data_IF_729005235351
#
_entry.id   IF_729005235351
#
_cell.length_a   1.000
_cell.length_b   1.000
_cell.length_c   1.000
_cell.angle_alpha   90.00
_cell.angle_beta   90.00
_cell.angle_gamma   90.00
#
_symmetry.space_group_name_H-M   'P 1'
#
loop_
_entity.id
_entity.type
_entity.pdbx_description
1 polymer ?
#
# COMPACT_ATOMS: atom_id res chain seq x y z
N UNK A 1 34.06 28.52 3.25
CA UNK A 1 34.66 27.07 4.25
C UNK A 1 34.85 26.21 3.11
N UNK A 2 35.59 25.20 2.40
CA UNK A 2 35.39 24.42 1.35
C UNK A 2 35.53 23.06 2.17
N UNK A 3 34.54 22.54 1.58
CA UNK A 3 33.26 21.00 1.80
C UNK A 3 34.19 20.15 1.76
N UNK A 4 34.75 19.76 2.68
CA UNK A 4 35.90 18.51 2.71
C UNK A 4 35.47 17.07 1.88
N UNK A 5 33.97 17.08 2.14
CA UNK A 5 33.40 16.05 2.00
C UNK A 5 33.79 15.84 0.01
N UNK A 6 33.43 16.57 -0.70
CA UNK A 6 33.79 17.01 -2.06
C UNK A 6 35.47 15.96 -2.18
N UNK A 7 35.73 16.19 -1.64
CA UNK A 7 37.55 16.43 -1.91
C UNK A 7 38.47 14.87 -1.57
N UNK A 8 37.21 14.21 -0.98
CA UNK A 8 37.74 12.73 -0.47
C UNK A 8 37.09 11.71 -1.49
N UNK A 9 37.05 10.31 -1.68
CA UNK A 9 36.09 9.42 -1.63
C UNK A 9 35.55 8.92 -1.07
N UNK A 10 34.02 8.51 -1.30
CA UNK A 10 33.28 8.27 0.18
C UNK A 10 33.67 6.89 0.76
N UNK A 11 33.36 6.30 2.20
CA UNK A 11 34.07 5.16 2.63
C UNK A 11 32.34 4.61 2.86
N UNK A 12 31.97 4.01 2.50
CA UNK A 12 30.58 3.74 2.98
C UNK A 12 30.63 2.19 3.89
N UNK A 13 30.05 2.10 4.65
CA UNK A 13 29.93 1.22 5.66
C UNK A 13 28.20 0.55 5.40
N UNK A 14 28.13 -0.62 4.89
CA UNK A 14 26.80 -1.22 4.84
C UNK A 14 26.23 -2.50 6.37
N UNK A 15 25.47 -1.98 6.41
CA UNK A 15 24.22 -3.19 7.34
C UNK A 15 23.11 -3.40 6.86
N UNK A 16 23.67 -4.49 6.47
CA UNK A 16 22.39 -5.56 5.52
C UNK A 16 22.79 -6.08 4.53
N UNK A 17 22.33 -6.42 3.74
CA UNK A 17 22.26 -7.27 2.59
C UNK A 17 23.66 -6.77 1.63
N UNK A 18 24.66 -7.88 1.10
CA UNK A 18 25.15 -7.87 0.74
C UNK A 18 25.35 -7.17 -0.71
N UNK A 19 24.39 -7.71 -1.61
CA UNK A 19 24.53 -6.94 -2.60
C UNK A 19 24.11 -5.25 -2.87
N UNK A 20 24.04 -4.73 -1.71
CA UNK A 20 24.24 -2.93 -1.72
C UNK A 20 26.05 -2.88 -1.42
N UNK A 21 26.24 -3.34 -0.34
CA UNK A 21 27.63 -3.34 -0.51
C UNK A 21 28.59 -3.55 -1.81
N UNK A 22 27.87 -4.86 -2.31
CA UNK A 22 28.94 -4.93 -3.88
C UNK A 22 28.66 -4.11 -5.06
N UNK A 23 27.50 -3.69 -5.20
CA UNK A 23 26.96 -2.30 -6.05
C UNK A 23 27.48 -0.90 -5.39
N UNK A 24 27.52 -0.43 -4.59
CA UNK A 24 28.95 0.31 -4.09
C UNK A 24 30.11 0.07 -4.44
N UNK A 25 30.82 -1.11 -4.21
CA UNK A 25 31.70 -1.25 -4.45
C UNK A 25 32.81 -1.46 -6.20
N UNK A 26 31.43 -1.65 -7.06
CA UNK A 26 31.53 -1.95 -8.35
C UNK A 26 31.62 -0.42 -9.23
N UNK A 27 31.21 0.86 -8.28
CA UNK A 27 31.37 2.35 -8.51
C UNK A 27 32.42 2.59 -8.14
N UNK A 28 33.20 1.75 -7.37
CA UNK A 28 34.78 2.35 -7.15
C UNK A 28 35.00 3.03 -5.69
N UNK A 29 33.44 2.47 -4.64
CA UNK A 29 33.76 3.43 -3.26
C UNK A 29 34.22 2.21 -2.53
N UNK A 30 34.99 2.60 -1.54
CA UNK A 30 35.61 1.92 -0.62
C UNK A 30 34.47 1.57 0.37
N UNK A 31 34.17 0.24 0.50
CA UNK A 31 32.68 -0.13 1.24
C UNK A 31 33.46 -1.33 2.30
N UNK A 32 32.69 -1.38 3.56
CA UNK A 32 32.91 -2.65 4.47
C UNK A 32 31.48 -2.76 4.81
N UNK A 33 31.02 -4.31 4.47
CA UNK A 33 29.90 -5.30 4.64
C UNK A 33 30.01 -5.41 6.08
N UNK A 34 28.91 -5.16 6.94
CA UNK A 34 29.20 -5.69 8.24
C UNK A 34 27.91 -7.19 8.13
N UNK A 35 27.75 -7.82 8.97
CA UNK A 35 27.76 -9.23 8.92
C UNK A 35 26.44 -8.76 10.06
N UNK A 36 25.23 -8.08 9.57
CA UNK A 36 24.33 -8.06 10.74
C UNK A 36 23.50 -8.55 10.68
N UNK A 37 23.27 -9.08 12.04
CA UNK A 37 22.01 -10.30 11.81
C UNK A 37 21.18 -9.58 13.00
N UNK A 38 19.61 -9.43 12.95
CA UNK A 38 17.99 -9.04 13.73
C UNK A 38 18.46 -9.62 15.07
N UNK A 39 18.66 -9.61 16.05
CA UNK A 39 18.41 -9.92 17.41
C UNK A 39 17.26 -10.98 17.25
N UNK A 40 17.80 -12.29 17.17
CA UNK A 40 16.88 -13.02 17.52
C UNK A 40 17.01 -13.41 18.87
N UNK A 41 15.88 -14.14 19.08
CA UNK A 41 15.85 -14.64 20.87
C UNK A 41 16.43 -15.90 20.66
N UNK A 42 17.32 -16.58 21.25
CA UNK A 42 18.20 -17.30 21.31
C UNK A 42 17.23 -19.20 21.78
N UNK A 43 15.97 -19.09 22.08
CA UNK A 43 15.19 -19.73 22.43
C UNK A 43 14.40 -19.99 20.42
N UNK A 44 14.38 -19.11 19.82
CA UNK A 44 13.49 -19.23 18.78
C UNK A 44 14.64 -19.68 17.76
N UNK A 45 15.66 -19.35 18.11
CA UNK A 45 16.89 -20.30 17.34
C UNK A 45 17.23 -21.50 17.21
N UNK A 46 17.35 -21.86 18.49
CA UNK A 46 17.03 -23.16 19.03
C UNK A 46 16.33 -23.95 18.53
N UNK A 47 14.79 -23.68 18.27
CA UNK A 47 13.69 -24.01 18.10
C UNK A 47 13.45 -23.89 16.01
N UNK A 48 14.16 -23.14 15.79
CA UNK A 48 14.65 -23.13 14.45
C UNK A 48 15.15 -24.47 14.10
N UNK A 49 16.50 -24.33 14.89
CA UNK A 49 17.56 -25.43 14.24
C UNK A 49 16.99 -26.64 14.50
N UNK A 50 16.51 -26.80 15.83
CA UNK A 50 15.43 -28.17 16.24
C UNK A 50 14.15 -28.74 15.05
N UNK A 51 13.99 -28.12 14.35
CA UNK A 51 12.95 -28.42 13.40
C UNK A 51 13.51 -29.95 12.75
N UNK A 52 12.18 -30.86 12.49
CA UNK A 52 12.69 -32.39 12.10
C UNK A 52 13.11 -31.85 10.42
N UNK A 53 13.98 -32.84 9.56
CA UNK A 53 14.30 -32.52 8.44
C UNK A 53 12.75 -32.15 7.78
N UNK A 54 12.20 -33.30 7.83
CA UNK A 54 10.51 -33.42 6.82
C UNK A 54 9.55 -32.35 6.93
N UNK A 55 9.57 -31.66 8.27
CA UNK A 55 8.75 -30.40 8.70
C UNK A 55 9.93 -29.14 7.25
N UNK A 56 11.04 -28.86 7.38
CA UNK A 56 11.87 -27.66 6.94
C UNK A 56 11.59 -28.46 5.44
N UNK A 57 11.40 -29.70 4.90
CA UNK A 57 11.25 -29.67 3.51
C UNK A 57 9.51 -29.84 2.99
N UNK A 58 8.51 -30.05 3.79
CA UNK A 58 7.41 -29.33 3.83
C UNK A 58 7.22 -27.99 4.11
N UNK A 59 7.84 -27.19 4.35
CA UNK A 59 8.06 -25.82 4.32
C UNK A 59 8.73 -25.30 3.58
N UNK A 60 10.04 -26.05 2.73
CA UNK A 60 10.31 -25.60 1.59
C UNK A 60 9.67 -25.78 0.26
N UNK A 61 9.16 -27.23 0.25
CA UNK A 61 8.03 -27.39 -0.80
C UNK A 61 7.13 -26.00 -0.58
N UNK A 62 6.15 -26.04 0.18
CA UNK A 62 5.37 -25.21 -0.04
C UNK A 62 5.74 -23.82 -0.33
N UNK A 63 6.54 -23.09 0.63
CA UNK A 63 7.06 -21.80 -0.20
C UNK A 63 8.02 -21.84 -1.93
N UNK A 64 8.06 -23.27 -2.23
CA UNK A 64 8.26 -22.95 -4.07
C UNK A 64 7.16 -22.88 -4.42
N UNK A 65 6.33 -23.67 -4.38
CA UNK A 65 5.02 -23.74 -4.78
C UNK A 65 4.19 -22.43 -5.05
N UNK A 66 3.66 -21.55 -3.26
CA UNK A 66 3.84 -20.29 -3.42
C UNK A 66 4.32 -19.47 -4.27
N UNK A 67 5.92 -19.26 -4.66
CA UNK A 67 6.44 -18.64 -5.11
C UNK A 67 5.76 -18.49 -6.72
N UNK A 68 5.73 -19.68 -7.36
CA UNK A 68 5.17 -19.92 -8.44
C UNK A 68 4.02 -19.58 -8.49
N UNK A 69 2.95 -19.83 -7.67
CA UNK A 69 1.35 -18.96 -7.92
C UNK A 69 1.57 -17.49 -7.83
N UNK A 70 2.53 -16.92 -6.97
CA UNK A 70 2.86 -15.42 -6.73
C UNK A 70 3.74 -14.96 -8.29
N UNK A 71 4.63 -15.45 -8.61
CA UNK A 71 4.78 -15.19 -10.06
C UNK A 71 3.95 -15.83 -11.28
N UNK A 72 2.79 -16.46 -11.34
CA UNK A 72 1.82 -16.45 -11.81
C UNK A 72 0.48 -15.82 -11.91
N UNK A 73 0.55 -14.56 -11.12
CA UNK A 73 -0.56 -13.57 -10.52
C UNK A 73 -0.86 -12.55 -11.36
N UNK A 74 -1.81 -12.25 -11.68
CA UNK A 74 -1.59 -10.85 -12.65
C UNK A 74 -3.02 -9.95 -11.85
N UNK A 75 -2.50 -9.10 -11.74
CA UNK A 75 -3.14 -7.53 -10.82
C UNK A 75 -3.95 -6.92 -12.21
N UNK A 76 -5.20 -7.09 -12.44
CA UNK A 76 -5.73 -6.34 -13.27
C UNK A 76 -6.17 -5.23 -12.51
N UNK A 77 -6.83 -3.79 -13.15
CA UNK A 77 -7.53 -2.78 -12.96
C UNK A 77 -8.68 -2.93 -12.92
N UNK A 78 -9.62 -3.43 -12.87
CA UNK A 78 -11.09 -3.85 -13.64
C UNK A 78 -12.83 -2.91 -13.08
N UNK A 79 -12.04 -2.43 -12.22
CA UNK A 79 -13.49 -1.20 -12.37
C UNK A 79 -13.33 -0.40 -11.02
N UNK A 80 -14.39 0.71 -10.89
CA UNK A 80 -14.11 1.18 -9.88
C UNK A 80 -15.81 1.04 -8.92
N UNK A 81 -15.96 1.21 -8.15
CA UNK A 81 -17.60 0.74 -7.32
C UNK A 81 -17.08 1.19 -5.77
N UNK A 82 -18.25 1.76 -5.20
CA UNK A 82 -19.00 2.27 -3.74
C UNK A 82 -18.49 0.92 -2.54
N UNK A 83 -17.58 1.88 -1.82
CA UNK A 83 -16.78 0.45 -0.72
C UNK A 83 -18.17 -0.28 -0.19
N UNK A 84 -19.05 -0.06 0.39
CA UNK A 84 -20.56 -0.84 0.67
C UNK A 84 -21.15 -1.87 -0.27
N UNK A 85 -20.62 -1.96 -1.95
CA UNK A 85 -21.13 -2.48 -3.13
C UNK A 85 -19.77 -4.16 -3.02
N UNK A 86 -18.65 -2.80 -3.05
CA UNK A 86 -17.74 -3.74 -3.80
C UNK A 86 -16.65 -4.34 -2.45
N UNK A 87 -16.68 -4.15 -1.34
CA UNK A 87 -15.86 -4.34 -0.35
C UNK A 87 -16.55 -5.87 0.53
N UNK A 88 -16.39 -7.17 0.00
CA UNK A 88 -17.14 -7.96 1.27
C UNK A 88 -17.81 -8.06 2.74
N UNK A 89 -19.12 -7.60 2.85
CA UNK A 89 -19.10 -7.65 4.38
C UNK A 89 -18.90 -5.99 5.00
N UNK A 90 -18.55 -5.15 4.00
CA UNK A 90 -18.77 -3.51 4.27
C UNK A 90 -20.00 -3.09 5.33
N UNK A 91 -20.12 -2.71 6.02
CA UNK A 91 -21.62 -2.20 6.67
C UNK A 91 -21.39 -0.31 6.87
N UNK A 92 -22.75 -0.27 6.48
CA UNK A 92 -23.26 1.48 6.49
C UNK A 92 -22.34 2.20 7.53
N UNK A 93 -22.61 1.81 8.81
CA UNK A 93 -21.45 2.39 10.16
C UNK A 93 -20.49 1.66 10.41
N UNK A 94 -19.93 1.15 9.55
CA UNK A 94 -18.30 0.56 8.90
C UNK A 94 -16.86 1.62 8.87
N UNK A 95 -16.14 2.18 9.38
CA UNK A 95 -15.17 2.57 9.41
C UNK A 95 -13.92 2.27 8.77
N UNK A 96 -13.20 2.33 8.00
CA UNK A 96 -12.31 0.84 7.88
C UNK A 96 -10.63 2.00 8.32
N UNK A 97 -9.43 1.86 8.29
CA UNK A 97 -8.45 1.94 8.74
C UNK A 97 -7.44 1.23 8.44
N UNK A 98 -6.15 1.96 8.39
CA UNK A 98 -5.19 1.46 8.30
C UNK A 98 -4.57 1.03 9.43
N UNK A 99 -3.56 -0.50 9.19
CA UNK A 99 -2.96 -1.33 10.06
C UNK A 99 -3.53 -2.12 10.64
N UNK A 100 -3.03 -2.88 11.40
CA UNK A 100 -3.35 -4.07 12.50
C UNK A 100 -4.80 -3.51 12.80
N UNK A 101 -5.91 -4.22 13.44
CA UNK A 101 -7.24 -3.91 14.41
C UNK A 101 -6.65 -2.93 15.37
N UNK A 102 -6.74 -2.18 15.70
CA UNK A 102 -6.48 -1.10 16.91
C UNK A 102 -7.94 -0.59 17.51
N UNK A 103 -8.03 -0.53 19.18
CA UNK A 103 -9.47 -0.09 19.56
C UNK A 103 -9.14 1.66 19.73
N UNK A 104 -10.18 2.37 19.95
CA UNK A 104 -10.58 3.83 19.23
C UNK A 104 -9.63 4.48 20.58
N UNK A 105 -9.78 3.97 22.01
CA UNK A 105 -8.39 4.71 22.86
C UNK A 105 -7.45 4.37 22.70
N UNK A 106 -6.64 4.07 21.89
CA UNK A 106 -5.44 3.42 21.68
C UNK A 106 -4.99 3.99 19.89
N UNK A 107 -5.62 4.23 19.71
CA UNK A 107 -5.29 5.34 18.54
C UNK A 107 -4.95 6.41 18.47
N UNK A 108 -3.88 6.94 17.83
CA UNK A 108 -3.05 8.33 17.98
C UNK A 108 -4.20 9.62 16.83
N UNK A 109 -4.07 10.58 17.39
CA UNK A 109 -4.62 11.91 17.27
C UNK A 109 -4.76 11.62 15.58
N UNK A 110 -3.85 11.40 14.54
CA UNK A 110 -4.14 11.43 13.30
C UNK A 110 -5.08 10.44 12.77
N UNK A 111 -5.28 9.21 13.43
CA UNK A 111 -5.84 8.43 12.85
C UNK A 111 -7.22 8.28 13.18
N UNK A 112 -7.44 8.89 14.52
CA UNK A 112 -8.78 9.59 15.33
C UNK A 112 -9.51 10.69 14.69
N UNK A 113 -8.62 11.14 13.88
CA UNK A 113 -9.05 12.90 13.44
C UNK A 113 -9.56 12.07 12.01
N UNK A 114 -8.97 11.14 11.40
CA UNK A 114 -9.76 10.59 10.04
C UNK A 114 -10.62 9.70 10.25
N UNK A 115 -10.64 9.40 11.29
CA UNK A 115 -12.07 8.57 11.19
C UNK A 115 -13.32 9.43 11.76
N UNK A 116 -13.05 11.05 12.37
CA UNK A 116 -13.88 11.24 12.32
C UNK A 116 -14.24 12.29 11.12
N UNK A 117 -13.35 12.41 10.70
CA UNK A 117 -13.89 12.88 9.16
C UNK A 117 -14.24 12.24 8.34
N UNK A 118 -14.39 11.03 8.25
CA UNK A 118 -14.47 10.26 7.13
C UNK A 118 -16.60 10.42 7.86
N UNK A 119 -16.61 9.88 8.91
CA UNK A 119 -18.14 10.01 9.95
C UNK A 119 -18.50 11.03 9.68
N UNK A 120 -17.87 12.33 9.10
CA UNK A 120 -18.69 13.46 8.69
C UNK A 120 -18.95 13.37 7.07
N UNK A 121 -17.92 12.79 6.37
CA UNK A 121 -17.63 12.66 4.86
C UNK A 121 -19.05 11.71 4.44
N UNK A 122 -19.15 10.27 5.04
CA UNK A 122 -20.06 9.90 5.15
C UNK A 122 -21.47 10.19 5.40
N UNK A 123 -21.91 10.89 5.76
CA UNK A 123 -23.23 11.47 6.41
C UNK A 123 -23.69 11.02 7.65
N UNK A 124 -22.50 10.25 8.37
CA UNK A 124 -23.02 9.39 10.12
C UNK A 124 -22.98 10.86 11.06
N UNK A 125 -22.02 11.39 10.78
CA UNK A 125 -22.05 12.53 11.82
C UNK A 125 -22.06 13.80 11.36
N UNK A 126 -21.83 14.95 12.12
CA UNK A 126 -22.16 16.17 11.69
C UNK A 126 -20.85 17.22 12.29
N UNK A 127 -20.29 16.66 13.14
CA UNK A 127 -19.52 17.17 14.10
C UNK A 127 -17.96 16.34 14.43
N UNK A 128 -16.95 16.44 14.61
CA UNK A 128 -15.68 15.39 15.09
C UNK A 128 -16.11 15.12 16.44
N UNK A 129 -16.65 16.26 17.39
CA UNK A 129 -17.14 15.39 18.29
C UNK A 129 -18.02 14.20 18.43
N UNK A 130 -19.02 14.66 18.01
CA UNK A 130 -20.05 13.96 17.46
C UNK A 130 -19.66 12.26 16.79
N UNK A 131 -18.83 12.29 15.95
CA UNK A 131 -18.51 11.36 15.35
C UNK A 131 -17.65 10.71 16.49
N UNK A 132 -16.81 10.74 17.45
CA UNK A 132 -16.13 10.35 18.15
C UNK A 132 -16.87 10.05 19.64
N UNK A 133 -18.00 10.63 19.74
CA UNK A 133 -18.93 9.86 21.10
C UNK A 133 -19.61 8.42 20.28
N UNK A 134 -19.88 8.72 19.27
CA UNK A 134 -20.25 7.65 18.57
C UNK A 134 -19.42 6.12 18.24
N UNK A 135 -18.40 6.50 17.88
CA UNK A 135 -17.24 5.30 17.73
C UNK A 135 -17.26 4.88 19.22
N UNK A 136 -17.07 5.95 20.34
CA UNK A 136 -17.08 5.88 21.70
C UNK A 136 -18.26 4.45 22.28
N UNK A 137 -19.57 5.05 21.91
CA UNK A 137 -20.52 4.40 22.15
C UNK A 137 -20.60 2.88 21.20
N UNK A 138 -19.40 2.74 20.19
CA UNK A 138 -20.18 1.85 19.58
C UNK A 138 -21.05 1.65 18.30
N UNK A 139 -21.64 3.02 17.90
CA UNK A 139 -22.34 3.02 16.72
C UNK A 139 -21.72 3.29 15.66
N UNK A 140 -20.17 3.62 15.28
CA UNK A 140 -19.44 3.37 14.54
C UNK A 140 -18.71 2.58 14.40
N UNK A 141 -18.74 0.98 13.71
CA UNK A 141 -17.53 0.48 13.80
C UNK A 141 -16.54 0.27 13.15
N UNK A 142 -14.95 0.03 13.99
CA UNK A 142 -14.19 0.59 13.43
C UNK A 142 -13.58 -0.85 12.78
N UNK A 143 -12.55 -0.94 11.42
CA UNK A 143 -11.85 -2.24 11.48
C UNK A 143 -10.65 -1.86 10.57
N UNK A 144 -10.04 -2.50 10.38
CA UNK A 144 -8.64 -2.99 9.98
C UNK A 144 -9.01 -2.93 8.18
N UNK A 145 -8.47 -2.02 7.12
CA UNK A 145 -8.90 -1.98 5.49
C UNK A 145 -8.10 -3.85 5.22
N UNK A 146 -6.45 -4.09 6.16
CA UNK A 146 -5.91 -5.23 5.64
C UNK A 146 -7.16 -6.25 5.88
N UNK A 147 -7.79 -6.37 6.68
CA UNK A 147 -9.08 -7.58 7.44
C UNK A 147 -10.08 -7.66 6.24
N UNK A 148 -10.34 -6.89 5.33
CA UNK A 148 -11.00 -6.65 4.56
C UNK A 148 -10.89 -6.51 3.13
N UNK A 149 -9.36 -7.08 2.92
CA UNK A 149 -9.07 -6.99 1.52
C UNK A 149 -8.83 -5.55 0.87
N UNK A 150 -8.79 -4.70 1.61
CA UNK A 150 -8.76 -3.27 1.51
C UNK A 150 -7.27 -2.64 1.63
N UNK A 151 -6.72 -1.74 1.14
CA UNK A 151 -5.18 -1.23 1.32
C UNK A 151 -5.72 1.03 1.56
N UNK A 152 -5.55 0.95 2.85
CA UNK A 152 -5.15 2.07 3.41
C UNK A 152 -3.90 2.72 3.62
N UNK A 153 -3.89 3.96 2.71
CA UNK A 153 -2.65 4.76 2.56
C UNK A 153 -2.67 5.20 4.11
N UNK A 154 -1.58 5.66 4.70
CA UNK A 154 -1.33 7.00 5.79
C UNK A 154 -2.48 6.08 6.93
N UNK A 155 -3.72 7.00 7.07
CA UNK A 155 -4.30 6.68 8.16
C UNK A 155 -5.71 5.51 7.69
N UNK A 156 -5.39 5.44 5.88
CA UNK A 156 -6.71 4.68 5.79
C UNK A 156 -8.11 4.54 5.41
N UNK A 157 -8.53 5.64 5.77
CA UNK A 157 -9.75 5.63 5.80
C UNK A 157 -10.65 5.50 4.71
N UNK A 158 -11.62 4.66 5.31
CA UNK A 158 -12.45 4.30 3.94
C UNK A 158 -13.81 3.89 4.41
N UNK A 159 -15.09 4.79 3.90
CA UNK A 159 -16.35 4.88 4.53
C UNK A 159 -17.14 4.25 3.40
N UNK A 160 -18.45 3.97 3.69
CA UNK A 160 -19.26 2.86 3.21
C UNK A 160 -19.96 3.86 1.48
N UNK A 161 -19.89 5.37 1.15
CA UNK A 161 -19.89 5.78 0.55
C UNK A 161 -19.06 6.30 -0.75
N UNK A 162 -17.59 5.95 -0.10
CA UNK A 162 -16.55 6.41 -0.65
C UNK A 162 -16.08 5.41 -1.86
N UNK A 163 -15.67 5.65 -3.39
CA UNK A 163 -15.45 4.98 -4.24
C UNK A 163 -13.81 4.22 -4.13
N UNK A 164 -13.86 2.66 -4.27
CA UNK A 164 -12.56 2.06 -4.31
C UNK A 164 -12.90 1.52 -5.65
N UNK A 165 -10.84 1.44 -5.72
CA UNK A 165 -10.58 1.15 -6.97
C UNK A 165 -10.65 -0.28 -6.65
N UNK A 166 -10.82 -0.85 -7.76
CA UNK A 166 -11.28 -2.81 -7.72
C UNK A 166 -10.10 -3.57 -8.49
N UNK A 167 -8.89 -4.22 -7.73
CA UNK A 167 -8.01 -4.57 -8.49
C UNK A 167 -8.42 -6.43 -8.81
N UNK A 168 -8.41 -7.34 -9.53
CA UNK A 168 -8.21 -8.38 -9.20
C UNK A 168 -7.41 -9.28 -10.43
N UNK A 169 -6.57 -9.83 -9.60
CA UNK A 169 -5.86 -11.09 -9.90
C UNK A 169 -6.82 -12.05 -10.75
N UNK A 170 -6.26 -12.07 -11.90
CA UNK A 170 -7.26 -12.48 -13.37
C UNK A 170 -7.11 -13.90 -12.81
N UNK A 171 -5.86 -14.17 -13.13
CA UNK A 171 -5.22 -15.92 -12.60
C UNK A 171 -6.08 -16.49 -11.50
N UNK A 172 -6.11 -16.25 -10.65
CA UNK A 172 -6.51 -16.94 -9.29
C UNK A 172 -8.12 -16.37 -8.52
N UNK A 173 -8.49 -15.28 -9.58
CA UNK A 173 -9.72 -14.49 -9.37
C UNK A 173 -9.84 -13.94 -7.56
N UNK A 174 -8.72 -13.58 -7.69
CA UNK A 174 -8.82 -12.84 -5.80
C UNK A 174 -8.95 -10.78 -6.32
N UNK A 175 -9.77 -10.16 -5.11
CA UNK A 175 -9.62 -9.25 -5.46
C UNK A 175 -8.97 -8.45 -4.49
N UNK A 176 -8.36 -7.10 -4.35
CA UNK A 176 -8.43 -5.88 -3.35
C UNK A 176 -8.83 -4.91 -3.67
N UNK A 177 -8.65 -3.94 -2.93
CA UNK A 177 -9.38 -2.71 -2.98
C UNK A 177 -8.63 -1.26 -2.29
N UNK A 178 -8.50 -0.07 -3.27
CA UNK A 178 -8.21 1.08 -2.57
C UNK A 178 -8.97 2.00 -2.78
N UNK A 179 -9.18 3.38 -2.04
CA UNK A 179 -9.39 4.30 -2.53
C UNK A 179 -9.26 5.11 -3.79
N UNK A 180 -9.17 5.33 -4.58
CA UNK A 180 -8.32 6.43 -5.51
C UNK A 180 -7.89 8.31 -4.98
N UNK A 181 -6.35 8.12 -5.01
CA UNK A 181 -5.90 9.47 -4.37
C UNK A 181 -6.60 10.96 -4.95
N UNK A 182 -7.24 11.19 -4.31
CA UNK A 182 -8.05 12.44 -4.80
C UNK A 182 -7.33 14.13 -5.16
N UNK A 183 -6.68 14.28 -4.70
CA UNK A 183 -5.42 15.08 -4.84
C UNK A 183 -4.16 15.17 -4.79
N UNK A 184 -2.96 16.07 -5.28
CA UNK A 184 -1.47 16.17 -4.80
C UNK A 184 -1.53 16.82 -3.23
N UNK A 185 -2.10 17.82 -2.71
CA UNK A 185 -1.49 18.79 -1.44
C UNK A 185 -2.06 18.06 -0.81
N UNK A 186 -2.62 17.04 -0.08
CA UNK A 186 -3.56 16.27 0.77
C UNK A 186 -4.37 15.31 0.00
N UNK A 187 -4.80 13.93 1.33
CA UNK A 187 -5.65 13.18 0.75
C UNK A 187 -6.39 12.67 2.12
N UNK A 188 -7.62 12.97 2.06
CA UNK A 188 -8.88 12.27 3.42
C UNK A 188 -8.15 11.10 4.05
N UNK A 189 -7.54 10.07 2.91
CA UNK A 189 -7.06 8.88 3.45
C UNK A 189 -6.21 9.39 4.18
N UNK A 190 -5.28 10.36 4.42
CA UNK A 190 -4.02 10.78 5.60
C UNK A 190 -4.63 11.61 6.51
N UNK A 191 -6.08 11.69 6.73
CA UNK A 191 -6.84 12.31 7.72
C UNK A 191 -6.49 13.67 7.49
N UNK A 192 -6.11 14.34 6.17
CA UNK A 192 -6.31 15.73 6.10
C UNK A 192 -7.57 16.22 5.24
N UNK A 193 -8.13 16.90 5.90
CA UNK A 193 -9.62 17.22 5.55
C UNK A 193 -9.79 18.82 5.72
N UNK A 194 -10.17 19.26 4.47
CA UNK A 194 -10.84 20.46 4.23
C UNK A 194 -11.62 21.08 3.09
N UNK A 195 -12.02 22.00 2.30
CA UNK A 195 -13.21 22.05 1.25
C UNK A 195 -12.75 21.01 0.11
N UNK A 196 -11.45 21.50 -0.33
CA UNK A 196 -10.70 21.49 -1.58
C UNK A 196 -10.95 19.49 -1.36
N UNK A 197 -9.93 18.84 -0.49
CA UNK A 197 -10.36 17.27 -0.53
C UNK A 197 -11.78 16.56 -0.51
N UNK A 198 -12.84 17.43 0.12
CA UNK A 198 -14.40 17.00 0.03
C UNK A 198 -15.07 17.11 -1.22
N UNK A 199 -14.51 18.48 -2.41
CA UNK A 199 -15.03 18.85 -3.35
C UNK A 199 -14.07 17.36 -4.30
N UNK A 200 -12.93 17.11 -3.85
CA UNK A 200 -12.51 15.82 -5.02
C UNK A 200 -12.86 15.14 -4.83
N UNK A 201 -13.21 14.46 -3.38
CA UNK A 201 -13.63 13.12 -3.36
C UNK A 201 -15.27 12.67 -4.17
N UNK A 202 -15.89 14.07 -3.56
CA UNK A 202 -17.12 14.20 -4.24
C UNK A 202 -17.46 13.78 -5.58
N UNK A 203 -16.33 14.82 -6.61
CA UNK A 203 -16.10 14.83 -8.19
C UNK A 203 -15.54 13.15 -8.59
N UNK A 204 -14.83 12.53 -7.65
CA UNK A 204 -14.58 11.16 -8.01
C UNK A 204 -15.51 10.53 -7.69
N UNK A 205 -16.47 11.09 -7.14
CA UNK A 205 -17.84 9.53 -6.71
C UNK A 205 -18.74 10.08 -7.62
N UNK A 206 -19.26 10.95 -8.04
CA UNK A 206 -20.42 11.69 -8.81
C UNK A 206 -20.05 11.31 -10.15
N UNK A 207 -18.75 11.69 -10.88
CA UNK A 207 -18.10 11.86 -11.46
C UNK A 207 -17.17 11.06 -12.66
N UNK A 208 -15.94 11.21 -11.73
CA UNK A 208 -14.91 10.33 -12.48
C UNK A 208 -15.00 8.73 -12.53
N UNK A 209 -15.76 8.06 -11.45
CA UNK A 209 -15.73 6.76 -11.05
C UNK A 209 -16.58 6.06 -11.87
N UNK A 210 -17.95 6.61 -12.22
CA UNK A 210 -18.60 6.08 -13.29
C UNK A 210 -18.32 5.86 -14.81
N UNK A 211 -17.85 7.06 -15.09
CA UNK A 211 -16.96 7.21 -16.50
C UNK A 211 -15.91 5.81 -16.72
N UNK A 212 -14.64 5.73 -15.86
CA UNK A 212 -13.46 5.14 -15.60
C UNK A 212 -14.27 3.95 -15.44
N UNK A 213 -15.37 3.54 -14.61
CA UNK A 213 -15.53 2.12 -14.44
C UNK A 213 -16.22 1.62 -15.72
N UNK A 214 -17.02 2.59 -16.22
CA UNK A 214 -17.63 1.92 -17.94
C UNK A 214 -16.56 1.55 -18.88
N UNK A 215 -15.78 2.43 -19.04
CA UNK A 215 -14.72 2.54 -19.94
C UNK A 215 -13.62 0.82 -19.33
N UNK A 216 -13.64 0.81 -18.29
CA UNK A 216 -12.89 -0.35 -17.77
C UNK A 216 -13.25 -1.80 -18.27
N UNK A 217 -14.49 -1.75 -18.01
CA UNK A 217 -15.61 -2.92 -17.79
C UNK A 217 -15.77 -3.57 -19.09
N UNK A 218 -15.90 -2.14 -20.65
CA UNK A 218 -16.31 -2.40 -21.60
C UNK A 218 -14.60 -2.89 -22.52
N UNK A 219 -13.26 -2.39 -21.52
CA UNK A 219 -12.37 -2.57 -22.39
C UNK A 219 -11.70 -4.23 -21.61
N UNK A 220 -11.90 -4.58 -20.70
CA UNK A 220 -11.86 -5.98 -19.53
C UNK A 220 -10.45 -5.49 -18.98
N UNK A 221 -10.48 -4.13 -18.83
CA UNK A 221 -9.67 -3.76 -17.75
C UNK A 221 -8.08 -3.14 -18.01
N UNK A 222 -7.40 -3.06 -16.89
CA UNK A 222 -5.60 -2.69 -17.36
C UNK A 222 -4.82 -3.69 -16.56
N UNK A 223 -3.89 -4.19 -16.84
CA UNK A 223 -2.62 -4.57 -16.29
C UNK A 223 -2.06 -4.35 -15.96
N UNK A 224 -2.23 -3.74 -14.29
CA UNK A 224 -1.36 -2.78 -13.23
C UNK A 224 -0.19 -3.92 -13.15
N UNK A 225 -0.01 -5.16 -13.13
CA UNK A 225 1.19 -5.73 -12.86
C UNK A 225 2.43 -5.37 -13.64
N UNK A 226 2.13 -5.46 -14.99
CA UNK A 226 2.81 -5.26 -16.34
C UNK A 226 3.21 -3.51 -16.12
N UNK A 227 2.34 -2.86 -15.99
CA UNK A 227 2.81 -1.39 -15.29
C UNK A 227 3.41 -1.27 -14.67
N UNK A 228 3.42 -1.57 -13.36
CA UNK A 228 4.32 -1.69 -12.36
C UNK A 228 5.55 -2.71 -12.46
N UNK A 229 5.72 -3.81 -13.03
CA UNK A 229 7.15 -4.18 -13.90
C UNK A 229 7.84 -3.07 -14.77
N UNK A 230 7.08 -2.70 -15.33
CA UNK A 230 7.94 -1.25 -16.60
C UNK A 230 8.32 -0.20 -15.43
N UNK A 231 8.24 0.00 -14.64
CA UNK A 231 7.92 1.11 -13.95
C UNK A 231 9.14 0.82 -13.04
N UNK A 232 9.54 -0.38 -12.70
CA UNK A 232 10.33 -0.82 -11.68
C UNK A 232 11.42 -1.49 -12.28
N UNK A 233 11.55 -1.66 -13.86
CA UNK A 233 12.97 -1.67 -14.63
C UNK A 233 13.57 -0.40 -14.91
N UNK A 234 12.78 0.75 -14.72
CA UNK A 234 13.55 1.97 -14.34
C UNK A 234 14.81 2.27 -13.98
N UNK A 235 14.71 1.29 -12.55
CA UNK A 235 15.45 1.48 -11.41
C UNK A 235 14.64 2.13 -10.00
N UNK A 236 14.85 2.20 -9.12
CA UNK A 236 14.09 2.23 -7.99
C UNK A 236 13.10 0.98 -8.02
N UNK A 237 11.99 1.33 -6.47
CA UNK A 237 11.09 0.65 -6.22
C UNK A 237 9.77 1.84 -6.32
N UNK A 238 8.19 0.52 -6.20
CA UNK A 238 7.17 1.21 -6.70
C UNK A 238 6.58 3.14 -6.41
N UNK A 239 7.02 2.77 -4.79
CA UNK A 239 7.17 4.47 -4.11
C UNK A 239 7.50 5.57 -5.30
N UNK A 240 8.70 5.06 -5.77
CA UNK A 240 9.32 6.48 -6.44
C UNK A 240 9.14 6.59 -7.89
N UNK A 241 8.67 5.26 -8.31
CA UNK A 241 8.14 4.90 -9.76
C UNK A 241 6.81 5.10 -10.07
N UNK A 242 5.89 5.76 -9.26
CA UNK A 242 4.50 6.07 -9.35
C UNK A 242 4.15 7.00 -10.28
N UNK A 243 5.03 8.25 -10.55
CA UNK A 243 4.56 9.25 -11.24
C UNK A 243 4.94 8.53 -12.93
N UNK A 244 5.92 7.74 -13.10
CA UNK A 244 6.20 6.49 -14.10
C UNK A 244 5.17 5.79 -14.47
N UNK A 245 4.67 5.28 -13.43
CA UNK A 245 3.53 4.78 -13.48
C UNK A 245 2.24 5.15 -13.84
N UNK A 246 2.36 6.10 -13.07
CA UNK A 246 0.98 6.95 -13.76
C UNK A 246 1.42 7.52 -15.00
N UNK A 247 1.88 8.25 -15.54
CA UNK A 247 1.81 8.64 -17.14
C UNK A 247 1.81 7.33 -18.06
N UNK A 248 2.33 5.51 -17.40
CA UNK A 248 1.78 4.89 -18.39
C UNK A 248 0.50 4.24 -18.48
N UNK A 249 0.03 4.74 -17.16
CA UNK A 249 -1.56 4.40 -17.52
C UNK A 249 -2.55 5.08 -17.69
N UNK A 250 -1.67 6.58 -17.97
CA UNK A 250 -2.71 7.33 -18.96
C UNK A 250 -2.49 7.33 -20.45
N UNK A 251 -1.72 6.12 -20.41
CA UNK A 251 -1.15 6.15 -21.96
C UNK A 251 -1.71 4.88 -22.55
N UNK A 252 -2.49 4.14 -21.64
CA UNK A 252 -2.91 2.69 -21.67
C UNK A 252 -4.62 3.38 -21.69
N UNK A 253 -5.23 4.78 -20.56
CA UNK A 253 -6.78 3.95 -20.26
C UNK A 253 -7.16 5.56 -21.09
N UNK A 254 -6.48 6.50 -21.95
CA UNK A 254 -6.95 7.64 -22.82
C UNK A 254 -6.80 7.26 -24.07
N UNK A 255 -6.27 6.36 -24.79
CA UNK A 255 -7.10 5.70 -25.80
C UNK A 255 -8.20 5.01 -25.77
N UNK A 256 -8.78 4.22 -24.45
CA UNK A 256 -9.69 3.62 -24.23
C UNK A 256 -10.84 4.49 -24.48
N UNK A 257 -11.06 5.54 -23.47
CA UNK A 257 -11.42 6.94 -23.47
C UNK A 257 -12.22 7.60 -24.80
N UNK A 258 -11.40 7.80 -25.36
CA UNK A 258 -11.44 8.41 -26.79
C UNK A 258 -12.14 7.09 -27.65
N UNK A 259 -12.36 6.08 -27.59
CA UNK A 259 -12.39 5.13 -28.56
C UNK A 259 -14.00 4.69 -28.50
N UNK A 260 -14.40 5.61 -26.80
CA UNK A 260 -15.90 5.40 -26.11
C UNK A 260 -17.23 5.90 -26.55
N UNK A 261 -17.58 5.00 -27.04
CA UNK A 261 -18.79 6.11 -28.32
C UNK A 261 -20.11 7.22 -27.37
N UNK A 262 -20.14 6.15 -26.04
CA UNK A 262 -20.99 6.13 -25.12
C UNK A 262 -20.54 7.71 -24.11
N UNK A 263 -19.40 8.26 -23.95
CA UNK A 263 -18.92 8.71 -23.78
C UNK A 263 -18.63 10.60 -24.40
N UNK A 264 -19.21 11.72 -23.93
CA UNK A 264 -19.16 13.00 -24.75
C UNK A 264 -17.51 13.12 -24.73
N UNK A 265 -17.35 14.01 -25.34
CA UNK A 265 -15.88 14.93 -25.31
C UNK A 265 -15.35 15.90 -23.87
N UNK A 266 -16.59 16.56 -23.19
CA UNK A 266 -16.40 16.90 -22.18
C UNK A 266 -15.89 16.11 -21.16
N UNK A 267 -16.96 14.93 -20.81
CA UNK A 267 -16.75 14.16 -20.08
C UNK A 267 -14.98 13.41 -20.52
N UNK A 268 -15.03 13.17 -21.31
CA UNK A 268 -13.50 12.57 -21.67
C UNK A 268 -12.03 13.32 -21.35
N UNK A 269 -12.61 14.59 -21.44
CA UNK A 269 -11.68 15.79 -21.27
C UNK A 269 -11.24 15.72 -19.98
N UNK A 270 -12.63 16.03 -19.29
CA UNK A 270 -12.34 16.16 -17.71
C UNK A 270 -11.59 14.86 -17.22
N UNK A 271 -12.07 14.02 -17.33
CA UNK A 271 -11.57 12.27 -16.86
C UNK A 271 -9.80 12.23 -17.48
N UNK A 272 -9.58 12.98 -18.34
CA UNK A 272 -8.20 13.09 -18.76
C UNK A 272 -7.55 14.21 -18.14
N UNK A 273 -7.97 14.98 -17.28
CA UNK A 273 -7.38 16.23 -16.98
C UNK A 273 -7.21 15.53 -15.76
N UNK A 274 -8.05 15.08 -15.20
CA UNK A 274 -8.04 14.56 -13.70
C UNK A 274 -7.09 13.49 -13.94
N UNK A 275 -6.62 12.40 -14.59
CA UNK A 275 -5.06 11.80 -14.64
C UNK A 275 -4.35 12.10 -14.64
N UNK A 276 -4.09 13.41 -15.45
CA UNK A 276 -3.01 13.99 -15.82
C UNK A 276 -2.83 15.19 -14.55
N UNK A 277 -3.77 15.39 -13.92
CA UNK A 277 -3.33 16.52 -12.82
C UNK A 277 -3.34 15.98 -11.64
N UNK A 278 -3.23 14.43 -11.51
CA UNK A 278 -2.57 13.57 -10.45
C UNK A 278 -2.08 12.73 -10.63
N UNK A 279 -0.56 12.58 -10.33
CA UNK A 279 0.68 11.66 -10.67
C UNK A 279 0.65 10.53 -9.85
N UNK A 280 -0.55 10.90 -8.66
CA UNK A 280 0.08 9.92 -7.57
C UNK A 280 -1.19 8.49 -7.84
N UNK A 281 -1.80 8.71 -9.18
CA UNK A 281 -3.05 7.96 -9.65
C UNK A 281 -2.58 6.31 -9.37
N UNK A 282 -1.53 6.16 -10.14
CA UNK A 282 -1.19 4.87 -10.18
C UNK A 282 -1.08 3.69 -8.69
N UNK A 283 -0.52 4.79 -7.45
CA UNK A 283 -0.25 4.09 -6.81
C UNK A 283 -0.87 2.98 -5.59
N UNK A 284 -2.51 3.63 -5.59
CA UNK A 284 -3.46 2.58 -4.76
C UNK A 284 -3.44 1.68 -5.89
N UNK A 285 -3.50 2.09 -7.21
CA UNK A 285 -3.87 0.55 -8.14
C UNK A 285 -2.45 -0.68 -7.41
N UNK A 286 -1.53 0.00 -7.44
CA UNK A 286 0.03 -0.60 -7.15
C UNK A 286 -0.13 -1.45 -5.95
N UNK A 287 -0.67 -0.60 -4.85
CA UNK A 287 -0.41 -1.25 -3.55
C UNK A 287 -1.74 -2.53 -3.91
N UNK A 288 -3.04 -2.05 -4.26
CA UNK A 288 -3.82 -2.95 -4.55
C UNK A 288 -3.31 -4.24 -5.74
N UNK A 289 -3.03 -4.17 -6.16
CA UNK A 289 -2.43 -5.19 -7.23
C UNK A 289 -1.35 -5.80 -6.45
N UNK A 290 -0.63 -5.95 -5.38
CA UNK A 290 0.35 -5.92 -4.69
C UNK A 290 -0.75 -7.08 -3.38
N UNK A 291 -1.57 -6.57 -3.00
CA UNK A 291 -2.84 -7.65 -1.94
C UNK A 291 -3.24 -8.24 -2.93
N UNK A 292 -4.14 -8.11 -3.94
CA UNK A 292 -5.00 -8.86 -4.43
C UNK A 292 -3.83 -10.48 -4.98
N UNK A 293 -2.57 -10.30 -5.36
CA UNK A 293 -1.90 -10.97 -5.94
C UNK A 293 -1.03 -11.95 -4.22
N UNK A 294 -1.12 -11.52 -3.69
CA UNK A 294 -0.58 -12.29 -2.29
C UNK A 294 -1.63 -12.40 -1.45
N UNK A 295 -3.08 -12.40 -2.20
CA UNK A 295 -4.48 -13.50 -1.63
C UNK A 295 -4.24 -14.83 -2.23
N UNK A 296 -3.47 -15.19 -3.46
CA UNK A 296 -3.81 -16.29 -4.07
C UNK A 296 -3.14 -17.49 -2.61
N UNK A 297 -1.95 -17.15 -2.51
CA UNK A 297 -0.95 -17.99 -1.22
C UNK A 297 -1.51 -17.78 0.41
N UNK A 298 -2.66 -17.09 0.27
CA UNK A 298 -3.39 -16.94 1.57
C UNK A 298 -3.94 -18.30 2.33
N UNK A 299 -3.56 -19.17 3.26
CA UNK A 299 -4.04 -20.39 3.83
C UNK A 299 -3.05 -21.16 3.38
N UNK A 300 -2.20 -21.22 3.02
CA UNK A 300 -1.59 -22.60 2.36
C UNK A 300 -0.32 -23.13 3.16
N UNK A 301 -1.07 -24.50 3.68
CA UNK A 301 -0.52 -25.05 4.77
C UNK A 301 1.17 -25.23 4.87
N UNK A 302 1.90 -24.85 5.84
CA UNK A 302 3.44 -24.54 6.13
C UNK A 302 4.31 -23.52 4.91
N UNK A 303 3.36 -22.56 4.72
CA UNK A 303 4.25 -21.56 4.09
C UNK A 303 4.35 -20.51 4.85
N UNK A 304 6.05 -19.96 4.87
CA UNK A 304 6.14 -19.10 5.49
C UNK A 304 6.41 -17.64 4.98
N UNK A 305 5.48 -17.60 4.06
CA UNK A 305 5.63 -16.50 3.42
C UNK A 305 5.06 -15.44 4.04
N UNK A 306 5.38 -13.76 4.43
CA UNK A 306 4.69 -13.29 4.84
C UNK A 306 3.76 -12.51 4.07
N UNK A 307 2.16 -12.47 4.17
CA UNK A 307 0.92 -12.27 3.08
C UNK A 307 0.31 -10.73 3.58
N UNK A 308 1.31 -10.03 4.26
CA UNK A 308 0.58 -8.58 4.94
C UNK A 308 1.41 -8.13 5.75
N UNK A 309 1.97 -6.79 5.12
CA UNK A 309 2.75 -6.03 6.24
C UNK A 309 2.16 -4.78 6.33
N UNK A 310 1.39 -4.23 7.79
CA UNK A 310 0.56 -3.03 8.06
C UNK A 310 1.11 -2.44 9.51
N UNK A 311 0.48 -1.10 9.54
CA UNK A 311 1.31 -0.11 10.41
C UNK A 311 -0.30 0.85 10.51
N UNK A 312 -0.59 1.00 12.03
CA UNK A 312 -1.60 1.77 12.41
C UNK A 312 -0.71 3.17 13.42
N UNK A 313 0.13 2.96 13.08
CA UNK A 313 0.89 4.45 13.98
C UNK A 313 1.39 4.21 15.43
N UNK A 314 0.68 2.55 15.83
CA UNK A 314 0.64 2.63 17.40
C UNK A 314 1.56 0.81 17.32
N UNK A 315 1.68 0.13 16.40
CA UNK A 315 1.56 -1.10 16.03
C UNK A 315 2.12 -1.36 14.56
N UNK A 316 2.82 -2.14 14.37
CA UNK A 316 2.86 -3.07 13.20
C UNK A 316 2.91 -4.33 13.22
N UNK A 317 2.22 -4.95 12.39
CA UNK A 317 1.46 -6.04 12.04
C UNK A 317 1.95 -6.98 11.04
N UNK A 318 2.14 -8.15 11.15
CA UNK A 318 2.21 -9.16 9.76
C UNK A 318 1.42 -10.21 10.12
N UNK A 319 1.23 -10.66 8.04
CA UNK A 319 0.28 -12.32 8.75
C UNK A 319 1.16 -13.22 7.82
N UNK A 320 1.52 -14.20 7.37
CA UNK A 320 1.71 -15.18 7.40
C UNK A 320 0.89 -16.24 6.82
N UNK A 321 1.21 -16.53 5.25
CA UNK A 321 0.30 -17.43 4.38
C UNK A 321 -0.32 -18.60 5.17
N UNK A 322 0.76 -19.44 5.75
CA UNK A 322 0.19 -20.87 6.23
C UNK A 322 -0.20 -20.35 7.57
N UNK A 323 -0.84 -19.13 8.31
CA UNK A 323 -1.45 -19.11 9.42
C UNK A 323 -2.98 -17.67 9.02
N UNK A 324 -2.87 -18.07 7.83
CA UNK A 324 -4.47 -17.27 7.33
C UNK A 324 -4.38 -16.09 7.84
N UNK A 325 -5.56 -15.41 8.77
CA UNK A 325 -6.13 -14.21 8.89
C UNK A 325 -5.03 -14.03 10.54
N UNK A 326 -4.23 -14.45 11.06
CA UNK A 326 -3.61 -13.77 12.28
C UNK A 326 -2.98 -13.01 12.40
N UNK A 327 -2.90 -11.78 13.68
CA UNK A 327 -2.28 -10.88 13.14
C UNK A 327 -1.03 -11.30 14.36
N UNK A 328 0.34 -10.80 14.00
CA UNK A 328 1.08 -11.12 15.04
C UNK A 328 1.99 -9.32 14.95
N UNK A 329 2.06 -9.18 16.10
CA UNK A 329 2.32 -7.43 16.20
C UNK A 329 3.60 -6.82 16.99
N UNK A 330 4.01 -5.87 16.87
CA UNK A 330 4.81 -5.09 17.61
C UNK A 330 4.81 -3.99 17.89
N UNK A 331 5.09 -3.02 18.60
CA UNK A 331 5.29 -1.16 18.35
C UNK A 331 5.25 -1.44 17.06
N UNK A 332 5.20 -0.29 16.36
CA UNK A 332 5.50 0.73 14.98
C UNK A 332 6.73 1.28 15.19
N UNK A 333 7.57 1.13 14.48
CA UNK A 333 8.67 1.58 13.92
C UNK A 333 8.76 3.41 14.19
N UNK A 334 9.53 3.69 14.99
CA UNK A 334 9.87 5.35 14.48
C UNK A 334 10.87 6.03 13.41
N UNK A 335 10.53 6.80 12.73
CA UNK A 335 11.25 7.20 11.60
C UNK A 335 12.62 7.63 12.77
N UNK A 336 13.61 7.07 11.60
CA UNK A 336 15.19 7.31 11.58
C UNK A 336 16.09 7.77 10.54
N UNK A 337 16.23 9.35 10.77
CA UNK A 337 17.11 10.02 9.95
C UNK A 337 16.43 11.21 10.00
N UNK A 338 17.12 12.28 8.78
CA UNK A 338 16.76 13.46 8.76
C UNK A 338 15.77 14.02 8.46
N UNK A 339 14.59 15.17 9.32
CA UNK A 339 13.65 15.61 8.59
C UNK A 339 13.72 15.95 7.54
N UNK A 340 12.36 16.94 6.92
CA UNK A 340 12.88 18.01 5.36
C UNK A 340 12.29 19.24 6.25
N UNK A 341 12.76 19.61 7.18
CA UNK A 341 11.95 21.23 7.59
C UNK A 341 12.95 21.26 9.54
N UNK A 342 13.36 21.95 9.45
CA UNK A 342 14.29 22.13 10.83
C UNK A 342 13.03 22.99 12.09
N UNK A 343 11.90 23.13 11.26
CA UNK A 343 11.10 23.79 12.09
C UNK A 343 10.00 21.95 13.01
N UNK A 344 10.20 20.59 12.57
CA UNK A 344 10.03 19.59 12.87
C UNK A 344 11.21 19.30 13.93
N UNK A 345 10.48 17.96 14.94
CA UNK A 345 12.13 17.71 15.41
C UNK A 345 11.16 15.79 15.25
N UNK A 346 11.82 14.88 15.87
CA UNK A 346 11.62 13.40 15.65
C UNK A 346 10.45 12.84 17.04
N UNK A 347 10.33 14.01 17.94
CA UNK A 347 9.24 13.77 18.56
C UNK A 347 7.99 14.31 18.22
N UNK A 348 7.59 15.16 16.77
CA UNK A 348 6.80 15.45 16.33
C UNK A 348 6.17 14.30 14.96
N UNK A 349 7.53 13.69 14.28
CA UNK A 349 7.02 12.54 13.53
C UNK A 349 6.47 11.39 14.23
N UNK A 350 5.40 11.15 13.79
CA UNK A 350 4.15 9.45 14.65
C UNK A 350 5.07 8.49 14.12
N UNK A 351 5.13 7.48 14.68
CA UNK A 351 5.21 6.30 14.13
C UNK A 351 4.81 5.87 12.71
N UNK A 352 5.34 4.78 12.31
CA UNK A 352 5.40 4.06 11.29
C UNK A 352 3.70 4.07 11.07
N UNK A 353 2.75 4.47 9.96
CA UNK A 353 1.42 4.00 9.72
C UNK A 353 1.33 4.02 8.42
N UNK A 354 0.27 3.20 7.81
CA UNK A 354 -0.39 2.99 6.45
C UNK A 354 0.00 1.58 6.41
N UNK A 355 -1.13 1.02 5.09
CA UNK A 355 -0.60 -0.27 4.51
C UNK A 355 0.00 -0.23 3.01
N UNK A 356 0.96 0.46 2.54
CA UNK A 356 1.87 0.69 1.38
C UNK A 356 2.60 -0.17 1.93
N UNK A 357 2.92 -0.44 3.08
CA UNK A 357 3.99 -1.85 2.95
C UNK A 357 3.28 -3.18 2.64
N UNK A 358 1.97 -3.05 2.00
CA UNK A 358 1.38 -4.36 0.85
C UNK A 358 2.75 -4.44 -0.19
N UNK A 359 3.50 -3.42 -0.82
CA UNK A 359 4.24 -3.67 -1.74
C UNK A 359 5.31 -4.33 -1.51
N UNK A 360 5.34 -4.31 -0.32
CA UNK A 360 6.79 -4.66 0.25
C UNK A 360 6.53 -6.94 0.24
N UNK A 361 5.90 -6.88 0.92
CA UNK A 361 5.53 -8.23 0.73
C UNK A 361 5.03 -8.71 -0.60
N UNK A 362 4.63 -8.43 -1.63
CA UNK A 362 4.92 -8.96 -3.31
C UNK A 362 5.75 -8.45 -4.12
N UNK A 363 6.90 -7.71 -3.33
CA UNK A 363 7.95 -7.99 -3.79
C UNK A 363 8.43 -6.81 -4.72
N UNK A 364 7.52 -5.68 -4.42
CA UNK A 364 7.38 -4.40 -5.32
C UNK A 364 8.37 -3.36 -4.59
N UNK A 365 8.39 -3.19 -3.28
CA UNK A 365 8.74 -2.09 -2.35
C UNK A 365 10.25 -1.80 -2.41
N UNK A 366 10.58 -1.56 -1.53
CA UNK A 366 12.56 -1.09 -1.38
C UNK A 366 13.09 -2.54 -0.72
N UNK A 367 12.54 -2.86 0.41
CA UNK A 367 13.24 -4.27 0.55
C UNK A 367 13.50 -5.56 -0.01
N UNK A 368 12.92 -5.63 -0.96
CA UNK A 368 13.31 -6.00 -2.41
C UNK A 368 13.94 -5.99 -3.60
N UNK A 369 13.90 -3.97 -3.28
CA UNK A 369 15.04 -3.60 -4.30
C UNK A 369 16.41 -4.00 -3.70
N UNK A 370 17.11 -4.53 -2.70
CA UNK A 370 17.88 -5.27 -2.47
C UNK A 370 18.09 -6.26 -3.10
N UNK A 371 17.25 -7.16 -3.56
CA UNK A 371 17.64 -8.93 -4.22
C UNK A 371 17.53 -8.73 -5.82
N UNK A 372 16.78 -7.40 -6.37
CA UNK A 372 16.52 -7.20 -7.34
C UNK A 372 18.04 -6.79 -8.33
N UNK A 373 18.94 -7.39 -9.08
CA UNK A 373 19.86 -6.87 -9.30
C UNK A 373 19.64 -5.77 -10.92
N UNK A 374 18.64 -5.96 -11.48
CA UNK A 374 17.95 -4.77 -12.34
C UNK A 374 17.70 -3.90 -11.44
N UNK A 375 17.32 -3.65 -10.39
CA UNK A 375 16.90 -2.46 -9.59
C UNK A 375 18.01 -1.75 -9.41
N UNK A 376 19.57 -2.54 -8.38
CA UNK A 376 19.96 -2.01 -7.65
C UNK A 376 21.30 -1.23 -9.33
N UNK A 377 21.45 -1.39 -10.42
CA UNK A 377 21.85 -1.08 -11.06
C UNK A 377 21.54 0.34 -11.96
#
# INVERSE_FOLDING_TARGET
>A
MEYKLFSQSPAVINIGVKPFADGVREQGAKTIQLAWRPPVDAKLCRMIAGMSPELKEKIAKSNAEAIQMLNAAEGHWVGLEKAIKAIPGFKENMIMHSGPPIAWKDMIGVQKRGVCYGAIHAGLAKTVEEAAAMVEAGEIELASCNDHFAIGAAAGIVTHNMVVNIVEDVVHGNRAYCIPFEGRNGLGAWAMWNPEIERNLLEIEDFFAPAVDHVLKKNGGINVRNILAKGMLMGDESHTRQAACGNMLVSEIVPMLLSDEDLDIPTIKRVTEMFVGNERWFHPLGMSCSLASMRCIKGKEYCSIVTSIAQNGVETGIKVAGLGEQWFKTSAPRFVGTLFSTQWTLDDAVPYMGDSTATESYGMGAFSAAAAPTVLR
#
